data_IF_551089561302
#
_entry.id   IF_551089561302
#
_cell.length_a   1.000
_cell.length_b   1.000
_cell.length_c   1.000
_cell.angle_alpha   90.00
_cell.angle_beta   90.00
_cell.angle_gamma   90.00
#
_symmetry.space_group_name_H-M   'P 1'
#
loop_
_entity.id
_entity.type
_entity.pdbx_description
1 polymer ?
#
# COMPACT_ATOMS: atom_id res chain seq x y z
N UNK A 1 39.28 50.22 36.54
CA UNK A 1 38.62 50.19 34.82
C UNK A 1 37.89 48.30 34.90
N UNK A 2 37.17 47.58 35.38
CA UNK A 2 36.75 46.40 35.38
C UNK A 2 36.22 46.29 33.87
N UNK A 3 37.08 45.25 33.32
CA UNK A 3 36.19 44.78 32.26
C UNK A 3 34.96 43.18 32.73
N UNK A 4 33.91 44.13 31.27
CA UNK A 4 32.36 42.99 31.52
C UNK A 4 32.20 42.28 31.51
N UNK A 5 32.21 41.19 32.22
CA UNK A 5 31.76 39.42 32.04
C UNK A 5 31.20 39.00 31.34
N UNK A 6 31.37 38.24 29.91
CA UNK A 6 30.49 37.51 28.84
C UNK A 6 28.84 36.84 29.32
N UNK A 7 28.08 37.69 29.48
CA UNK A 7 27.04 36.57 29.93
C UNK A 7 26.72 35.70 28.89
N UNK A 8 26.79 34.67 30.00
CA UNK A 8 26.34 32.86 29.35
C UNK A 8 25.28 33.47 27.70
N UNK A 9 25.20 32.73 26.93
CA UNK A 9 24.69 32.66 25.30
C UNK A 9 23.50 31.35 26.21
N UNK A 10 22.30 31.29 26.25
CA UNK A 10 21.23 30.45 26.42
C UNK A 10 21.52 28.93 25.45
N UNK A 11 21.80 28.60 26.84
CA UNK A 11 22.06 26.84 26.18
C UNK A 11 21.03 25.91 25.13
N UNK A 12 21.95 25.94 24.26
CA UNK A 12 21.36 25.16 22.88
C UNK A 12 20.39 24.47 23.88
N UNK A 13 19.31 24.35 23.19
CA UNK A 13 18.23 23.30 23.23
C UNK A 13 19.03 21.90 23.40
N UNK A 14 19.07 21.62 24.44
CA UNK A 14 19.51 20.08 24.57
C UNK A 14 18.35 19.09 24.43
N UNK A 15 18.40 18.10 23.02
CA UNK A 15 17.61 17.08 23.08
C UNK A 15 17.19 16.39 24.16
N UNK A 16 16.52 16.23 25.01
CA UNK A 16 15.87 15.86 26.11
C UNK A 16 15.56 14.55 25.73
N UNK A 17 16.38 12.90 25.57
CA UNK A 17 16.29 12.46 25.49
C UNK A 17 15.23 11.15 26.77
N UNK A 18 13.85 11.24 26.87
CA UNK A 18 13.01 11.13 27.72
C UNK A 18 13.28 9.08 27.28
N UNK A 19 13.58 8.46 28.50
CA UNK A 19 13.30 6.96 28.44
C UNK A 19 11.29 6.94 27.95
N UNK A 20 10.71 6.87 26.87
CA UNK A 20 9.58 6.21 27.14
C UNK A 20 9.02 4.77 27.34
N UNK A 21 10.07 3.93 28.19
CA UNK A 21 10.38 2.49 28.62
C UNK A 21 9.93 1.74 27.29
N UNK A 22 10.76 0.72 26.63
CA UNK A 22 10.31 0.02 25.81
C UNK A 22 9.35 -1.01 26.38
N UNK A 23 8.48 -1.18 25.81
CA UNK A 23 7.12 -2.31 26.09
C UNK A 23 7.95 -3.60 25.70
N UNK A 24 7.76 -4.69 26.66
CA UNK A 24 8.62 -5.47 26.22
C UNK A 24 6.96 -6.51 25.77
N UNK A 25 7.89 -7.56 24.38
CA UNK A 25 6.89 -7.89 23.87
C UNK A 25 6.52 -9.48 24.30
N UNK A 26 5.51 -9.75 25.20
CA UNK A 26 5.12 -10.72 25.76
C UNK A 26 4.00 -12.17 25.01
N UNK A 27 3.98 -11.31 24.31
CA UNK A 27 2.76 -12.13 23.10
C UNK A 27 4.20 -13.77 22.52
N UNK A 28 3.49 -14.33 21.61
CA UNK A 28 3.85 -15.58 20.51
C UNK A 28 4.91 -15.43 19.49
N UNK A 29 6.08 -15.52 19.97
CA UNK A 29 7.16 -14.87 18.38
C UNK A 29 6.86 -16.07 17.56
N UNK A 30 6.15 -15.45 16.35
CA UNK A 30 5.69 -16.67 15.07
C UNK A 30 7.03 -15.97 13.98
N UNK A 31 7.33 -17.24 13.60
CA UNK A 31 8.17 -17.48 12.95
C UNK A 31 7.84 -17.21 11.28
N UNK A 32 9.08 -17.59 10.31
CA UNK A 32 9.09 -16.51 8.92
C UNK A 32 7.95 -16.65 8.48
N UNK A 33 7.34 -17.86 8.21
CA UNK A 33 5.82 -17.85 7.55
C UNK A 33 5.31 -16.98 7.60
N UNK A 34 4.76 -16.37 8.81
CA UNK A 34 4.38 -15.54 9.61
C UNK A 34 4.15 -14.16 9.24
N UNK A 35 5.90 -13.95 8.87
CA UNK A 35 6.46 -12.33 8.67
C UNK A 35 6.19 -12.34 7.71
N UNK A 36 6.05 -13.12 6.61
CA UNK A 36 5.62 -12.79 5.54
C UNK A 36 3.88 -12.76 4.84
N UNK A 37 3.26 -13.70 5.56
CA UNK A 37 1.66 -13.40 5.49
C UNK A 37 1.07 -11.90 5.96
N UNK A 38 2.16 -11.40 7.35
CA UNK A 38 2.19 -10.37 7.29
C UNK A 38 2.01 -9.58 6.49
N UNK A 39 2.87 -9.43 5.88
CA UNK A 39 4.17 -8.65 5.49
C UNK A 39 3.10 -8.35 3.88
N UNK A 40 2.71 -9.52 3.15
CA UNK A 40 1.49 -9.54 2.32
C UNK A 40 0.07 -8.92 2.86
N UNK A 41 -0.80 -9.32 3.53
CA UNK A 41 -1.66 -8.55 4.29
C UNK A 41 -1.47 -7.02 4.51
N UNK A 42 -0.35 -6.29 4.81
CA UNK A 42 0.07 -5.22 5.24
C UNK A 42 0.01 -4.50 4.16
N UNK A 43 0.64 -5.26 2.97
CA UNK A 43 0.87 -4.08 1.78
C UNK A 43 -0.58 -3.94 0.79
N UNK A 44 -1.16 -5.47 0.73
CA UNK A 44 -2.88 -5.13 0.60
C UNK A 44 -3.42 -4.31 0.84
N UNK A 45 -3.55 -4.27 2.34
CA UNK A 45 -4.03 -2.81 3.36
C UNK A 45 -3.42 -1.52 2.57
N UNK A 46 -2.49 -1.54 2.53
CA UNK A 46 -1.93 -0.38 2.21
C UNK A 46 -2.41 0.36 0.61
N UNK A 47 -2.03 -0.94 -0.24
CA UNK A 47 -2.35 -0.51 -1.46
C UNK A 47 -4.02 0.28 -1.54
N UNK A 48 -5.05 -0.42 -1.03
CA UNK A 48 -5.90 -0.20 -0.64
C UNK A 48 -6.65 0.84 0.54
N UNK A 49 -5.37 1.68 0.66
CA UNK A 49 -5.29 2.98 1.83
C UNK A 49 -6.06 2.70 2.79
N UNK A 50 -6.19 1.55 3.29
CA UNK A 50 -6.74 1.42 4.60
C UNK A 50 -5.94 2.11 5.48
N UNK A 51 -6.36 2.65 6.61
CA UNK A 51 -6.13 3.53 7.60
C UNK A 51 -5.26 4.76 7.15
N UNK A 52 -5.54 5.02 5.70
CA UNK A 52 -5.34 6.53 4.81
C UNK A 52 -6.44 7.23 5.20
N UNK A 53 -6.47 8.38 4.84
CA UNK A 53 -7.33 9.52 5.16
C UNK A 53 -8.51 9.37 3.23
N UNK A 54 -9.66 9.54 3.02
CA UNK A 54 -10.29 8.74 2.03
C UNK A 54 -9.84 8.92 0.41
N UNK A 55 -9.29 10.58 0.67
CA UNK A 55 -8.46 10.55 -0.81
C UNK A 55 -7.76 9.15 -1.12
N UNK A 56 -6.84 8.40 -0.63
CA UNK A 56 -6.54 6.77 -0.55
C UNK A 56 -6.74 6.33 -1.18
N UNK A 57 -8.35 6.33 -1.19
CA UNK A 57 -9.58 5.58 -1.78
C UNK A 57 -9.91 5.48 -2.83
N UNK A 58 -9.98 7.09 -3.29
CA UNK A 58 -10.59 7.38 -4.29
C UNK A 58 -9.92 6.56 -5.65
N UNK A 59 -8.86 6.31 -6.15
CA UNK A 59 -7.98 5.90 -7.11
C UNK A 59 -8.65 4.64 -6.92
N UNK A 60 -8.35 3.42 -6.07
CA UNK A 60 -8.77 2.27 -6.10
C UNK A 60 -10.37 1.99 -6.24
N UNK A 61 -11.71 2.84 -5.79
CA UNK A 61 -12.63 2.70 -5.98
C UNK A 61 -13.12 3.28 -7.15
N UNK A 62 -12.64 4.03 -8.17
CA UNK A 62 -12.79 4.70 -9.28
C UNK A 62 -11.87 3.52 -10.24
N UNK A 63 -11.17 2.92 -10.35
CA UNK A 63 -11.02 2.13 -10.82
C UNK A 63 -11.46 0.71 -10.90
N UNK A 64 -11.74 0.20 -9.61
CA UNK A 64 -13.17 -0.70 -9.80
C UNK A 64 -14.55 -0.31 -10.30
N UNK A 65 -15.05 0.96 -9.98
CA UNK A 65 -15.58 1.32 -10.58
C UNK A 65 -16.11 1.65 -11.94
N UNK A 66 -14.96 1.75 -12.83
CA UNK A 66 -14.72 1.95 -13.93
C UNK A 66 -14.55 0.63 -14.78
N UNK A 67 -14.27 -0.71 -14.14
CA UNK A 67 -14.59 -1.74 -14.67
C UNK A 67 -15.92 -2.39 -14.17
N UNK A 68 -16.44 -2.31 -13.54
CA UNK A 68 -17.64 -3.17 -12.90
C UNK A 68 -19.03 -2.63 -13.44
N UNK A 69 -18.86 -0.90 -13.52
CA UNK A 69 -20.66 -0.26 -13.95
C UNK A 69 -20.76 -0.65 -15.72
N UNK A 70 -19.61 -0.51 -16.44
CA UNK A 70 -20.12 -0.66 -17.85
C UNK A 70 -20.26 -2.36 -18.23
N UNK A 71 -19.79 -3.33 -17.03
CA UNK A 71 -19.87 -4.49 -17.28
C UNK A 71 -21.24 -4.61 -17.05
N UNK A 72 -21.87 -4.10 -15.45
CA UNK A 72 -22.75 -4.58 -15.27
C UNK A 72 -24.25 -3.50 -16.20
N UNK A 73 -24.26 -2.92 -16.38
CA UNK A 73 -24.76 -1.74 -17.08
C UNK A 73 -25.54 -2.55 -18.15
N UNK A 74 -24.18 -3.54 -18.86
CA UNK A 74 -24.61 -3.93 -20.38
C UNK A 74 -24.91 -5.37 -19.79
N UNK A 75 -24.92 -6.10 -19.15
CA UNK A 75 -25.45 -7.11 -18.81
C UNK A 75 -26.50 -7.16 -18.44
N UNK A 76 -27.00 -5.92 -17.99
CA UNK A 76 -28.95 -5.37 -17.57
C UNK A 76 -29.19 -5.12 -19.00
N UNK A 77 -28.78 -4.59 -19.95
CA UNK A 77 -29.17 -3.84 -21.11
C UNK A 77 -29.70 -4.94 -21.81
N UNK A 78 -28.74 -6.08 -21.83
CA UNK A 78 -29.18 -7.55 -22.24
C UNK A 78 -29.96 -8.09 -21.95
N UNK A 79 -30.30 -8.21 -20.59
CA UNK A 79 -31.34 -8.79 -19.98
C UNK A 79 -33.21 -8.03 -20.31
N UNK A 80 -32.96 -7.09 -20.71
CA UNK A 80 -33.98 -6.27 -20.27
C UNK A 80 -34.63 -5.63 -21.73
N UNK A 81 -33.72 -6.10 -23.17
CA UNK A 81 -33.89 -5.35 -24.31
C UNK A 81 -32.60 -6.24 -25.51
N UNK A 82 -33.34 -7.16 -25.24
CA UNK A 82 -32.90 -8.24 -25.91
C UNK A 82 -32.52 -7.99 -27.47
N UNK A 83 -33.15 -7.05 -28.25
CA UNK A 83 -33.27 -7.01 -29.30
C UNK A 83 -31.91 -5.48 -29.65
N UNK A 84 -31.20 -5.45 -28.62
CA UNK A 84 -30.39 -4.25 -28.63
C UNK A 84 -29.03 -5.03 -28.81
N UNK A 85 -28.09 -4.98 -29.47
CA UNK A 85 -27.00 -5.73 -29.04
C UNK A 85 -25.99 -4.40 -28.75
N UNK A 86 -25.66 -4.53 -27.64
CA UNK A 86 -24.64 -3.14 -27.26
C UNK A 86 -23.03 -3.87 -27.46
N UNK A 87 -22.81 -4.45 -27.38
CA UNK A 87 -21.38 -4.94 -26.92
C UNK A 87 -20.97 -6.84 -27.65
N UNK A 88 -20.28 -7.19 -28.38
CA UNK A 88 -19.78 -8.57 -28.54
C UNK A 88 -19.03 -8.95 -27.40
N UNK A 89 -18.54 -10.71 -27.03
CA UNK A 89 -18.12 -11.03 -25.64
C UNK A 89 -16.23 -10.58 -26.30
N UNK A 90 -16.26 -10.79 -27.50
CA UNK A 90 -15.01 -10.26 -27.44
C UNK A 90 -14.56 -8.42 -26.93
N UNK A 91 -15.73 -7.80 -27.13
CA UNK A 91 -15.50 -6.55 -26.83
C UNK A 91 -15.32 -6.11 -25.05
N UNK A 92 -16.43 -7.22 -24.62
CA UNK A 92 -16.21 -6.91 -23.05
C UNK A 92 -14.89 -7.81 -22.51
N UNK A 93 -14.31 -8.44 -23.14
CA UNK A 93 -13.05 -8.90 -22.55
C UNK A 93 -11.98 -8.28 -22.77
N UNK A 94 -12.11 -7.52 -23.83
CA UNK A 94 -11.02 -6.34 -24.54
C UNK A 94 -10.77 -5.24 -23.65
N UNK A 95 -12.43 -4.41 -23.12
CA UNK A 95 -12.74 -3.37 -22.16
C UNK A 95 -11.75 -3.96 -21.14
N UNK A 96 -12.18 -4.65 -20.45
CA UNK A 96 -11.51 -5.29 -19.39
C UNK A 96 -10.54 -5.50 -19.00
N UNK A 97 -9.45 -5.74 -20.18
CA UNK A 97 -8.20 -6.46 -19.62
C UNK A 97 -7.64 -4.74 -19.93
N UNK A 98 -7.94 -4.21 -21.01
CA UNK A 98 -7.30 -2.44 -20.71
C UNK A 98 -7.54 -1.98 -19.48
N UNK A 99 -8.91 -1.83 -18.43
CA UNK A 99 -8.94 -1.22 -17.42
C UNK A 99 -7.98 -1.86 -16.14
N UNK A 100 -8.12 -3.14 -16.56
CA UNK A 100 -7.37 -4.10 -15.28
C UNK A 100 -5.94 -3.67 -15.80
N UNK A 101 -5.03 -3.72 -16.57
CA UNK A 101 -4.33 -3.83 -17.18
C UNK A 101 -4.09 -1.80 -16.72
N UNK A 102 -4.49 -0.78 -16.75
CA UNK A 102 -4.42 0.37 -15.84
C UNK A 102 -4.66 0.33 -14.50
N UNK A 103 -5.01 -0.68 -14.23
CA UNK A 103 -5.13 -0.77 -12.89
C UNK A 103 -3.98 -1.77 -11.97
N UNK A 104 -3.39 -2.43 -12.35
CA UNK A 104 -2.17 -3.11 -12.19
C UNK A 104 -0.85 -1.97 -12.61
N UNK A 105 -0.87 -1.33 -13.60
CA UNK A 105 0.15 -0.38 -14.06
C UNK A 105 0.16 0.76 -12.99
N UNK A 106 -1.09 0.92 -12.42
CA UNK A 106 -1.06 2.26 -10.87
C UNK A 106 -0.92 1.72 -9.93
N UNK A 107 -1.21 0.34 -9.20
CA UNK A 107 -0.73 -0.19 -7.94
C UNK A 107 0.31 -0.85 -7.83
N UNK A 108 0.61 -1.86 -8.84
CA UNK A 108 2.43 -2.41 -8.89
C UNK A 108 3.15 -1.56 -8.10
N UNK A 109 3.36 -0.20 -8.94
CA UNK A 109 4.89 0.45 -8.52
C UNK A 109 4.25 0.80 -6.91
N UNK A 110 2.97 1.07 -6.71
CA UNK A 110 2.88 1.68 -5.28
C UNK A 110 3.63 0.83 -4.16
N UNK A 111 2.93 -0.32 -4.47
CA UNK A 111 3.25 -1.42 -3.45
C UNK A 111 4.79 -1.89 -3.17
N UNK A 112 5.64 -1.60 -4.48
CA UNK A 112 6.87 -2.23 -4.64
C UNK A 112 7.33 -1.48 -4.73
N UNK A 113 7.23 0.20 -4.85
CA UNK A 113 8.80 1.69 -4.77
C UNK A 113 8.49 2.05 -3.64
N UNK A 114 6.89 2.45 -2.62
CA UNK A 114 6.56 2.63 -1.60
C UNK A 114 7.68 2.66 -0.25
N UNK A 115 7.80 1.15 -0.23
CA UNK A 115 9.06 1.22 1.12
C UNK A 115 10.49 1.08 1.01
N UNK A 116 10.53 1.42 -0.67
CA UNK A 116 12.20 2.25 -1.35
C UNK A 116 12.09 4.29 -0.48
N UNK A 117 10.69 4.96 -0.69
CA UNK A 117 10.60 5.87 -1.01
C UNK A 117 10.20 6.15 0.82
N UNK A 118 9.96 5.48 1.03
CA UNK A 118 10.06 5.64 2.79
C UNK A 118 11.16 5.49 3.64
N UNK A 119 12.38 4.94 3.12
CA UNK A 119 13.53 4.56 3.85
C UNK A 119 13.43 3.51 4.95
N UNK A 120 12.21 2.69 4.82
CA UNK A 120 11.67 1.36 5.76
C UNK A 120 12.79 0.19 5.66
N UNK A 121 13.44 0.22 4.31
CA UNK A 121 13.84 -1.43 3.96
C UNK A 121 15.16 -1.80 4.99
N UNK A 122 15.85 -0.51 5.37
CA UNK A 122 17.13 -1.46 6.49
C UNK A 122 15.97 -1.80 7.61
N UNK A 123 15.01 -1.55 8.09
CA UNK A 123 14.18 -2.04 9.72
C UNK A 123 13.86 -3.36 9.41
N UNK A 124 13.68 -3.62 8.06
CA UNK A 124 12.91 -5.11 7.14
C UNK A 124 13.96 -6.24 7.31
N UNK A 125 15.41 -5.99 7.25
CA UNK A 125 16.22 -6.66 6.74
C UNK A 125 17.63 -6.59 8.10
N UNK A 126 16.77 -5.89 9.53
CA UNK A 126 18.01 -5.95 10.50
C UNK A 126 18.00 -7.50 11.47
N UNK A 127 16.43 -8.29 11.38
CA UNK A 127 16.26 -9.21 11.59
C UNK A 127 14.80 -10.25 11.29
N UNK A 128 14.29 -9.60 10.48
CA UNK A 128 12.74 -9.99 10.73
C UNK A 128 12.44 -11.03 9.08
N UNK A 129 13.33 -10.46 7.95
CA UNK A 129 13.23 -11.26 6.94
C UNK A 129 13.86 -11.08 6.43
N UNK A 130 14.86 -12.37 4.83
CA UNK A 130 15.72 -12.01 4.05
C UNK A 130 15.23 -11.33 2.91
N UNK A 131 15.80 -10.86 2.06
CA UNK A 131 15.53 -9.78 0.54
C UNK A 131 14.69 -10.73 -0.49
N UNK A 132 14.48 -12.13 -0.10
CA UNK A 132 14.09 -13.16 -1.06
C UNK A 132 12.47 -13.03 -0.84
N UNK A 133 12.82 -13.29 0.68
CA UNK A 133 11.08 -12.88 1.49
C UNK A 133 10.61 -12.22 1.08
N UNK A 134 10.81 -10.68 1.08
CA UNK A 134 10.59 -9.37 0.89
C UNK A 134 9.83 -9.30 -0.68
N UNK A 135 10.80 -9.75 -1.46
CA UNK A 135 10.73 -9.91 -2.75
C UNK A 135 9.04 -10.83 -3.41
N UNK A 136 9.26 -11.93 -2.74
CA UNK A 136 8.35 -13.18 -2.83
C UNK A 136 6.90 -12.36 -2.13
N UNK A 137 6.65 -11.73 -1.31
CA UNK A 137 6.06 -11.39 -0.49
C UNK A 137 5.10 -10.30 -0.86
N UNK A 138 6.55 -9.12 -1.37
CA UNK A 138 5.72 -7.87 -2.71
C UNK A 138 4.86 -8.70 -3.65
N UNK A 139 5.87 -9.30 -4.53
CA UNK A 139 4.87 -10.23 -5.66
C UNK A 139 4.17 -10.96 -5.60
N UNK A 140 3.52 -11.66 -4.38
CA UNK A 140 2.35 -12.70 -3.94
C UNK A 140 1.25 -11.24 -3.72
N UNK A 141 1.75 -10.49 -3.09
CA UNK A 141 0.99 -9.46 -2.36
C UNK A 141 0.45 -8.70 -3.12
N UNK A 142 1.26 -8.17 -4.78
CA UNK A 142 0.42 -7.52 -5.76
C UNK A 142 -0.22 -8.58 -6.68
N UNK A 143 -0.03 -10.03 -7.05
CA UNK A 143 -0.31 -10.86 -7.84
C UNK A 143 -1.94 -11.33 -6.87
N UNK A 144 -2.29 -11.29 -5.62
CA UNK A 144 -3.63 -11.83 -5.24
C UNK A 144 -4.25 -10.47 -5.01
N UNK A 145 -3.48 -9.20 -5.49
CA UNK A 145 -4.89 -7.71 -5.24
C UNK A 145 -5.14 -7.35 -6.63
N UNK A 146 -4.29 -7.64 -7.22
CA UNK A 146 -4.54 -7.65 -8.57
C UNK A 146 -5.36 -9.13 -9.66
#
# INVERSE_FOLDING_TARGET
MTAPTPGLEPAARYGEIFDRGYQHYDGPRYGRGYAIWALIRYSMKRALGFKKGWGSKIIPILLYLGVTLPVVISIGIRAFLPSVNVLDYADYFGFIFVIEGIFVATIAPEMLCGDRRENVLALYFSRAITRADYLLAKLLATAILT
#
